data_IF_179051115335
#
_entry.id   IF_179051115335
#
_cell.length_a   1.000
_cell.length_b   1.000
_cell.length_c   1.000
_cell.angle_alpha   90.00
_cell.angle_beta   90.00
_cell.angle_gamma   90.00
#
_symmetry.space_group_name_H-M   'P 1'
#
loop_
_entity.id
_entity.type
_entity.pdbx_description
1 polymer ?
#
# COMPACT_ATOMS: atom_id res chain seq x y z
N UNK A 1 18.27 -7.06 1.17
CA UNK A 1 17.08 -6.34 0.52
C UNK A 1 17.33 -5.11 1.46
N UNK A 2 16.81 -3.79 0.60
CA UNK A 2 16.95 -2.18 0.87
C UNK A 2 15.74 -2.33 1.83
N UNK A 3 14.59 -3.09 1.48
CA UNK A 3 13.31 -2.66 2.11
C UNK A 3 13.18 -2.94 3.53
N UNK A 4 12.67 -1.70 4.17
CA UNK A 4 12.03 -2.24 5.62
C UNK A 4 10.73 -2.26 5.94
N UNK A 5 10.26 -2.55 7.01
CA UNK A 5 9.13 -2.74 7.38
C UNK A 5 8.47 -1.75 8.59
N UNK A 6 8.04 -1.10 9.62
CA UNK A 6 7.37 -0.20 9.74
C UNK A 6 5.95 -0.58 10.57
N UNK A 7 5.67 -1.31 11.68
CA UNK A 7 4.69 -1.26 12.39
C UNK A 7 3.95 -0.32 13.38
N UNK A 8 2.47 0.20 12.92
CA UNK A 8 2.02 1.56 13.38
C UNK A 8 0.87 1.20 14.10
N UNK A 9 0.33 1.64 15.05
CA UNK A 9 -0.60 1.68 15.94
C UNK A 9 -1.52 2.76 15.08
N UNK A 10 -2.76 2.57 14.08
CA UNK A 10 -3.31 3.46 13.24
C UNK A 10 -4.40 3.81 13.71
N UNK A 11 -4.84 5.31 13.61
CA UNK A 11 -5.43 6.45 13.86
C UNK A 11 -6.59 6.82 13.31
N UNK A 12 -7.78 6.53 13.73
CA UNK A 12 -8.86 6.54 12.50
C UNK A 12 -9.63 5.99 12.87
N UNK A 13 -10.90 6.15 12.44
CA UNK A 13 -12.47 5.45 12.75
C UNK A 13 -12.55 4.16 12.08
N UNK A 14 -11.84 4.14 10.76
CA UNK A 14 -12.26 3.03 9.86
C UNK A 14 -11.02 2.65 9.20
N UNK A 15 -11.03 1.75 8.18
CA UNK A 15 -9.85 1.01 8.00
C UNK A 15 -9.11 2.34 6.69
N UNK A 16 -10.46 2.79 6.11
CA UNK A 16 -9.92 3.68 4.65
C UNK A 16 -9.25 5.07 5.83
N UNK A 17 -9.69 5.35 6.74
CA UNK A 17 -9.28 6.92 7.38
C UNK A 17 -7.99 6.02 7.82
N UNK A 18 -7.42 5.36 8.51
CA UNK A 18 -6.23 4.66 9.13
C UNK A 18 -4.96 4.54 7.91
N UNK A 19 -5.23 4.26 6.52
CA UNK A 19 -4.97 3.74 5.45
C UNK A 19 -4.27 5.46 5.07
N UNK A 20 -5.61 6.21 5.01
CA UNK A 20 -5.01 7.28 4.09
C UNK A 20 -4.08 8.50 5.15
N UNK A 21 -4.65 8.51 6.82
CA UNK A 21 -3.63 8.65 7.70
C UNK A 21 -2.43 8.28 7.48
N UNK A 22 -2.21 6.97 7.38
CA UNK A 22 -0.63 6.36 6.95
C UNK A 22 0.08 7.18 6.24
N UNK A 23 -0.63 7.10 4.88
CA UNK A 23 0.45 7.78 3.74
C UNK A 23 0.22 9.31 4.26
N UNK A 24 -0.06 10.41 4.31
CA UNK A 24 -0.15 11.55 5.09
C UNK A 24 1.23 11.73 5.98
N UNK A 25 1.11 10.56 7.11
CA UNK A 25 2.21 10.99 8.41
C UNK A 25 3.45 10.41 7.07
N UNK A 26 3.55 9.49 6.95
CA UNK A 26 4.55 8.98 6.31
C UNK A 26 5.26 10.41 4.84
N UNK A 27 4.30 10.62 4.09
CA UNK A 27 4.87 11.67 3.26
C UNK A 27 5.37 12.98 4.04
N UNK A 28 4.72 13.10 5.09
CA UNK A 28 5.28 14.60 5.96
C UNK A 28 6.64 14.21 6.63
N UNK A 29 6.89 12.47 6.71
CA UNK A 29 8.05 12.50 7.08
C UNK A 29 9.48 12.35 6.33
N UNK A 30 8.70 12.77 4.93
CA UNK A 30 10.06 12.71 3.65
C UNK A 30 10.26 11.67 2.89
N UNK A 31 9.40 10.24 2.49
CA UNK A 31 9.98 9.19 2.18
C UNK A 31 8.93 9.43 1.28
N UNK A 32 9.41 9.14 -0.06
CA UNK A 32 9.36 9.11 -1.57
C UNK A 32 8.18 8.89 -2.21
N UNK A 33 7.86 7.00 -1.77
CA UNK A 33 7.79 6.15 -1.71
C UNK A 33 6.83 5.18 -1.25
N UNK A 34 5.72 4.98 -0.79
CA UNK A 34 5.40 4.39 0.18
C UNK A 34 4.86 3.03 -0.28
N UNK A 35 4.65 2.16 0.78
CA UNK A 35 3.54 1.01 0.01
C UNK A 35 3.05 0.59 1.71
N UNK A 36 1.98 0.36 1.75
CA UNK A 36 0.97 -0.35 2.91
C UNK A 36 0.50 -2.04 3.02
N UNK A 37 0.85 -2.75 3.58
CA UNK A 37 0.51 -4.18 3.10
C UNK A 37 -0.42 -4.33 4.67
N UNK A 38 -1.06 -5.64 4.56
CA UNK A 38 -1.79 -6.31 5.59
C UNK A 38 -0.14 -6.77 6.58
N UNK A 39 -0.24 -6.94 7.68
CA UNK A 39 0.49 -7.06 8.42
C UNK A 39 0.58 -8.84 8.61
N UNK A 40 -0.27 -9.43 8.38
CA UNK A 40 -0.28 -10.95 8.63
C UNK A 40 -0.93 -11.42 7.34
N UNK A 41 -0.13 -10.95 6.44
CA UNK A 41 0.18 -12.06 4.92
C UNK A 41 1.06 -11.77 4.47
N UNK A 42 1.28 -13.77 4.85
CA UNK A 42 2.69 -14.37 4.53
C UNK A 42 3.17 -14.02 3.15
N UNK A 43 2.32 -14.04 2.22
CA UNK A 43 1.95 -14.68 0.78
C UNK A 43 2.54 -13.42 0.17
N UNK A 44 2.42 -12.55 0.67
CA UNK A 44 3.26 -11.26 0.28
C UNK A 44 4.94 -11.16 0.36
N UNK A 45 5.96 -11.48 -0.53
CA UNK A 45 7.11 -11.58 -0.68
C UNK A 45 7.63 -10.40 -0.87
N UNK A 46 9.25 -10.40 -0.40
CA UNK A 46 10.09 -9.26 -0.55
C UNK A 46 9.71 -9.12 -2.75
N UNK A 47 10.02 -9.89 -3.09
CA UNK A 47 9.92 -9.89 -4.66
C UNK A 47 8.78 -8.75 -5.17
N UNK A 48 7.53 -9.11 -4.13
CA UNK A 48 6.22 -8.29 -4.91
C UNK A 48 6.57 -7.24 -4.27
N UNK A 49 7.37 -6.82 -3.20
CA UNK A 49 7.30 -5.28 -2.32
C UNK A 49 8.48 -4.55 -3.37
N UNK A 50 9.82 -5.38 -3.77
CA UNK A 50 10.14 -4.69 -4.74
C UNK A 50 9.93 -4.53 -6.18
N UNK A 51 9.25 -5.32 -6.78
CA UNK A 51 8.29 -4.72 -7.94
C UNK A 51 7.56 -3.97 -7.62
N UNK A 52 6.78 -3.68 -6.66
CA UNK A 52 5.95 -2.52 -6.46
C UNK A 52 6.83 -1.36 -6.17
N UNK A 53 7.82 -0.99 -5.70
CA UNK A 53 8.33 -0.02 -5.40
C UNK A 53 9.34 0.28 -7.07
N UNK A 54 9.57 -0.61 -7.57
CA UNK A 54 10.29 -0.21 -9.04
C UNK A 54 9.21 0.58 -9.77
N UNK A 55 7.71 -0.51 -9.78
CA UNK A 55 7.09 0.13 -11.01
C UNK A 55 6.55 1.50 -10.65
N UNK A 56 6.38 2.12 -9.18
CA UNK A 56 6.42 3.37 -8.93
C UNK A 56 6.78 4.39 -9.57
N UNK A 57 7.99 4.14 -9.89
CA UNK A 57 8.92 5.43 -10.37
C UNK A 57 8.20 4.89 -12.40
N UNK A 58 7.16 4.67 -12.95
CA UNK A 58 6.29 4.44 -13.71
C UNK A 58 5.65 4.71 -13.85
N UNK A 59 4.52 4.72 -12.53
CA UNK A 59 2.99 4.70 -12.47
C UNK A 59 2.75 5.56 -11.01
N UNK A 60 1.39 6.19 -10.83
CA UNK A 60 1.05 6.88 -9.90
C UNK A 60 0.97 6.10 -8.65
N UNK A 61 0.18 4.85 -8.91
CA UNK A 61 -0.73 4.17 -7.78
C UNK A 61 -0.03 2.51 -8.58
N UNK A 62 0.30 1.74 -7.05
CA UNK A 62 0.27 0.34 -7.64
C UNK A 62 -0.62 -0.75 -6.75
N UNK A 63 -1.11 -1.44 -7.10
CA UNK A 63 -1.75 -2.71 -6.37
C UNK A 63 -1.56 -3.06 -6.38
N UNK A 64 -1.77 -4.54 -4.94
CA UNK A 64 -1.93 -5.70 -5.23
C UNK A 64 -3.34 -6.29 -4.73
N UNK A 65 -3.76 -7.30 -6.21
CA UNK A 65 -5.11 -7.62 -5.70
C UNK A 65 -5.12 -8.84 -5.39
N UNK A 66 -6.21 -8.76 -4.27
CA UNK A 66 -6.31 -9.89 -3.36
C UNK A 66 -8.17 -10.67 -4.32
N UNK A 67 -7.99 -11.99 -4.68
CA UNK A 67 -9.14 -12.47 -5.24
C UNK A 67 -10.58 -11.99 -4.78
N UNK A 68 -10.39 -11.92 -3.21
CA UNK A 68 -12.00 -11.46 -2.68
C UNK A 68 -12.26 -10.51 -2.96
N UNK A 69 -11.80 -9.69 -3.92
CA UNK A 69 -12.50 -8.04 -4.25
C UNK A 69 -11.53 -7.22 -3.72
N UNK A 70 -10.88 -7.36 -2.57
CA UNK A 70 -9.94 -6.20 -1.94
C UNK A 70 -8.54 -6.07 -2.57
N UNK A 71 -7.73 -5.77 -2.01
CA UNK A 71 -6.69 -5.63 -2.26
C UNK A 71 -5.53 -6.09 -1.14
N UNK A 72 -4.34 -6.09 -1.17
CA UNK A 72 -3.19 -6.76 -0.14
C UNK A 72 -2.46 -5.71 0.02
N UNK A 73 -2.42 -4.81 -1.14
CA UNK A 73 -1.10 -3.95 -1.02
C UNK A 73 -1.56 -2.78 -1.60
N UNK A 74 -1.53 -2.00 -1.24
CA UNK A 74 -1.79 -0.48 -2.29
C UNK A 74 -0.03 0.88 -1.81
N UNK A 75 0.33 0.77 -3.03
CA UNK A 75 1.72 2.02 -2.77
C UNK A 75 1.04 2.82 -3.68
N UNK A 76 1.84 4.44 -3.40
CA UNK A 76 1.62 5.36 -4.01
C UNK A 76 3.14 6.53 -3.56
N UNK A 77 3.53 7.52 -4.65
CA UNK A 77 4.79 8.06 -4.78
C UNK A 77 4.38 9.71 -4.56
N UNK A 78 3.11 10.25 -3.93
CA UNK A 78 2.73 11.16 -3.66
C UNK A 78 1.46 11.54 -2.73
N UNK A 79 1.10 11.78 -2.06
CA UNK A 79 -0.36 11.95 -1.50
C UNK A 79 -1.52 12.34 -2.26
N UNK A 80 -2.48 11.58 -2.05
CA UNK A 80 -3.55 11.46 -3.01
C UNK A 80 -4.69 11.47 -1.94
N UNK A 81 -5.04 13.00 -2.10
CA UNK A 81 -5.94 13.61 -1.16
C UNK A 81 -7.87 12.52 -0.76
N UNK A 82 -7.99 12.27 -0.10
CA UNK A 82 -9.51 11.61 0.21
C UNK A 82 -9.67 10.21 -0.86
N UNK A 83 -8.49 9.42 -1.21
CA UNK A 83 -8.56 8.50 -2.06
C UNK A 83 -8.93 7.10 -1.50
N UNK A 84 -8.44 6.72 -0.34
CA UNK A 84 -8.89 5.71 0.48
C UNK A 84 -9.83 5.69 1.58
N UNK A 85 -9.95 6.86 1.99
CA UNK A 85 -11.00 7.51 3.16
C UNK A 85 -12.80 7.65 2.16
N UNK A 86 -13.62 8.01 2.96
CA UNK A 86 -14.95 8.15 2.45
C UNK A 86 -15.15 6.65 1.35
N UNK A 87 -15.02 5.73 1.94
CA UNK A 87 -15.04 4.53 0.95
C UNK A 87 -15.76 3.28 1.64
N UNK A 88 -16.62 2.35 1.58
CA UNK A 88 -16.55 1.12 2.82
C UNK A 88 -15.74 -0.24 2.27
N UNK A 89 -15.26 -0.50 3.02
CA UNK A 89 -14.21 -1.55 2.64
C UNK A 89 -14.98 -3.38 3.29
N UNK A 90 -14.17 -4.16 2.89
CA UNK A 90 -14.85 -5.29 3.65
C UNK A 90 -16.36 -6.21 2.60
N UNK A 91 -15.97 -6.10 1.45
CA UNK A 91 -17.10 -6.31 0.32
C UNK A 91 -16.50 -6.34 -0.63
N UNK A 92 -16.57 -7.17 -1.27
CA UNK A 92 -16.24 -7.60 -3.04
C UNK A 92 -16.03 -6.51 -3.96
N UNK A 93 -16.52 -5.13 -4.04
CA UNK A 93 -16.34 -4.32 -5.17
C UNK A 93 -15.60 -3.37 -4.70
N UNK A 94 -14.60 -3.78 -3.46
CA UNK A 94 -13.63 -2.71 -3.03
C UNK A 94 -12.34 -2.31 -3.68
N UNK A 95 -12.10 -2.90 -4.91
CA UNK A 95 -11.10 -2.99 -5.43
C UNK A 95 -11.62 -2.35 -6.96
N UNK A 96 -12.51 -2.75 -7.29
CA UNK A 96 -13.38 -2.26 -8.23
C UNK A 96 -13.57 -0.67 -8.06
N UNK A 97 -14.01 -0.48 -6.89
CA UNK A 97 -14.32 1.09 -6.91
C UNK A 97 -13.22 1.63 -6.60
N UNK A 98 -12.38 1.47 -5.86
CA UNK A 98 -10.78 2.12 -6.11
C UNK A 98 -10.37 2.19 -7.35
N UNK A 99 -9.87 1.41 -8.10
CA UNK A 99 -9.82 1.68 -9.69
C UNK A 99 -10.36 2.65 -10.47
N UNK A 100 -11.73 2.26 -10.20
CA UNK A 100 -12.56 3.36 -10.91
C UNK A 100 -12.00 5.05 -10.40
N UNK A 101 -12.09 5.35 -9.28
CA UNK A 101 -11.44 6.33 -8.22
C UNK A 101 -10.01 6.66 -9.25
N UNK A 102 -9.46 5.80 -9.22
CA UNK A 102 -7.81 6.24 -9.63
C UNK A 102 -7.85 6.76 -11.29
N UNK A 103 -8.67 5.92 -12.15
CA UNK A 103 -8.80 6.17 -13.65
C UNK A 103 -9.41 7.76 -13.83
N UNK A 104 -10.55 7.92 -13.07
CA UNK A 104 -10.84 9.29 -12.69
C UNK A 104 -10.47 10.03 -12.46
N UNK A 105 -9.04 10.09 -11.54
CA UNK A 105 -8.39 11.37 -11.29
C UNK A 105 -7.03 10.76 -12.63
N UNK A 106 -7.13 10.24 -13.76
CA UNK A 106 -6.21 10.14 -14.59
C UNK A 106 -4.90 9.66 -14.03
N UNK A 107 -4.60 8.55 -12.58
CA UNK A 107 -4.00 8.63 -12.70
C UNK A 107 -3.54 7.10 -13.07
N UNK A 108 -2.14 6.74 -13.08
CA UNK A 108 -2.08 5.54 -13.57
C UNK A 108 -1.66 4.46 -12.60
N UNK A 109 -1.87 3.20 -12.90
CA UNK A 109 -1.80 1.83 -11.66
C UNK A 109 -1.02 0.88 -12.68
N UNK A 110 -0.31 0.41 -11.82
CA UNK A 110 0.16 -0.86 -12.17
C UNK A 110 -0.14 -1.89 -11.19
N UNK A 111 -0.86 -2.82 -11.37
CA UNK A 111 -1.22 -3.84 -11.11
C UNK A 111 0.19 -5.50 -10.53
N UNK A 112 0.10 -5.47 -9.24
CA UNK A 112 0.90 -6.65 -8.74
C UNK A 112 -0.12 -7.72 -8.71
N UNK A 113 0.65 -9.29 -8.92
CA UNK A 113 0.16 -10.15 -9.57
C UNK A 113 -0.99 -10.37 -8.26
N UNK A 114 -2.04 -11.10 -8.53
CA UNK A 114 -3.40 -11.47 -7.63
C UNK A 114 -3.30 -12.30 -6.86
N UNK A 115 -3.65 -12.30 -5.68
CA UNK A 115 -3.24 -13.31 -4.10
C UNK A 115 -4.44 -13.97 -4.18
N UNK A 116 -4.25 -15.26 -4.01
CA UNK A 116 -5.75 -16.27 -3.92
C UNK A 116 -5.55 -16.80 -2.48
N UNK A 117 -6.78 -17.05 -2.09
CA UNK A 117 -6.81 -17.21 -0.40
C UNK A 117 -6.38 -16.77 0.28
N UNK A 118 -6.28 -15.63 0.15
CA UNK A 118 -6.30 -14.41 1.48
C UNK A 118 -7.15 -13.43 1.40
N UNK A 119 -8.10 -13.45 2.92
CA UNK A 119 -9.14 -13.04 3.20
C UNK A 119 -8.62 -11.81 4.06
N UNK A 120 -8.32 -10.38 2.54
CA UNK A 120 -8.12 -9.32 3.35
C UNK A 120 -9.33 -8.88 3.83
N UNK A 121 -10.46 -9.41 4.34
CA UNK A 121 -11.68 -8.68 4.55
C UNK A 121 -11.44 -8.45 6.32
N UNK A 122 -10.80 -9.65 6.75
CA UNK A 122 -10.33 -9.77 8.35
C UNK A 122 -8.98 -9.39 9.03
N UNK A 123 -8.27 -9.49 7.83
CA UNK A 123 -6.65 -9.42 8.03
C UNK A 123 -6.59 -7.95 8.50
N UNK A 124 -7.24 -6.96 7.63
CA UNK A 124 -6.59 -5.70 7.72
C UNK A 124 -7.07 -5.26 8.79
N UNK A 125 -8.73 -5.76 9.31
CA UNK A 125 -9.30 -5.25 10.48
C UNK A 125 -8.90 -5.50 11.93
N UNK A 126 -7.73 -7.24 11.63
CA UNK A 126 -7.36 -8.10 13.28
C UNK A 126 -6.00 -7.29 13.00
N UNK A 127 -4.93 -7.42 12.01
CA UNK A 127 -3.81 -7.76 12.03
C UNK A 127 -3.59 -6.16 12.03
N UNK A 128 -3.62 -5.43 11.67
CA UNK A 128 -3.28 -4.05 11.07
C UNK A 128 -2.66 -3.72 10.03
N UNK A 129 -2.06 -2.46 9.75
CA UNK A 129 -1.16 -1.74 8.67
C UNK A 129 0.34 -1.74 8.81
N UNK A 130 1.11 -2.45 7.97
CA UNK A 130 2.53 -2.31 8.13
C UNK A 130 3.01 -0.81 7.02
N UNK A 131 3.91 -0.41 7.25
CA UNK A 131 3.93 0.53 6.47
C UNK A 131 5.26 -0.05 5.87
N UNK A 132 5.61 -0.08 4.26
CA UNK A 132 7.04 -0.32 4.15
C UNK A 132 7.53 0.92 2.76
N UNK A 133 8.76 1.08 3.03
CA UNK A 133 9.28 2.20 2.39
C UNK A 133 10.82 1.44 2.24
N UNK A 134 11.65 2.05 1.12
CA UNK A 134 12.68 2.15 0.83
C UNK A 134 13.97 2.79 1.86
N UNK A 135 14.84 2.29 2.26
CA UNK A 135 15.82 2.11 3.33
C UNK A 135 17.33 3.24 2.25
N UNK A 136 16.60 4.41 2.55
CA UNK A 136 17.45 5.52 1.76
C UNK A 136 18.76 5.54 2.31
N UNK A 137 18.64 5.54 4.11
CA UNK A 137 20.51 4.95 4.96
C UNK A 137 21.10 3.79 4.31
N UNK A 138 20.29 2.74 4.19
CA UNK A 138 21.63 1.27 3.61
C UNK A 138 21.94 1.95 1.92
N UNK A 139 21.35 2.46 1.18
CA UNK A 139 21.66 3.50 0.17
C UNK A 139 22.49 4.44 -0.20
N UNK A 140 23.17 5.26 1.04
CA UNK A 140 23.94 5.65 1.78
C UNK A 140 25.19 4.87 1.95
N UNK A 141 24.94 4.10 2.75
CA UNK A 141 26.19 3.40 3.16
C UNK A 141 26.85 2.68 2.30
N UNK A 142 25.89 1.92 1.42
CA UNK A 142 26.75 1.75 -0.16
C UNK A 142 27.34 2.52 -0.84
N UNK A 143 26.73 3.59 -0.90
CA UNK A 143 27.92 4.97 -1.74
C UNK A 143 29.08 5.40 -1.07
N UNK A 144 28.64 4.99 0.32
CA UNK A 144 29.98 5.91 0.91
C UNK A 144 30.97 4.74 1.45
N UNK A 145 30.39 3.64 0.86
CA UNK A 145 31.30 2.39 1.08
C UNK A 145 32.62 2.00 -0.09
#
# INVERSE_FOLDING_TARGET
DDTKYQKHIQEGKDLGQRMQNCFYDAFESNFDKIILIGSDTPDITDQIISKGFEELDKHDIIIGPAQDGGFYLIGMKEPHENLLDKRSYGHKEVLNQLLDEVENRNLSVFKLPTLIDIDVKDDLKKAGIEIVFEDEDDFEENIGN
#
